data_IF_296654071719
#
_entry.id   IF_296654071719
#
_cell.length_a   1.000
_cell.length_b   1.000
_cell.length_c   1.000
_cell.angle_alpha   90.00
_cell.angle_beta   90.00
_cell.angle_gamma   90.00
#
_symmetry.space_group_name_H-M   'P 1'
#
loop_
_entity.id
_entity.type
_entity.pdbx_description
1 polymer ?
#
# COMPACT_ATOMS: atom_id res chain seq x y z
N UNK A 1 11.92 -12.75 1.90
CA UNK A 1 11.20 -13.90 1.26
C UNK A 1 9.72 -14.54 1.78
N UNK A 2 9.54 -14.85 2.93
CA UNK A 2 8.44 -15.02 3.69
C UNK A 2 7.17 -13.74 3.18
N UNK A 3 7.53 -12.64 3.80
CA UNK A 3 6.82 -11.84 4.05
C UNK A 3 6.06 -11.50 2.56
N UNK A 4 6.96 -11.06 1.91
CA UNK A 4 6.72 -10.88 0.24
C UNK A 4 5.63 -11.94 -0.27
N UNK A 5 5.96 -13.45 -0.45
CA UNK A 5 4.67 -14.27 -0.46
C UNK A 5 3.12 -14.02 0.42
N UNK A 6 3.44 -14.09 1.36
CA UNK A 6 2.46 -13.58 2.23
C UNK A 6 1.40 -12.61 1.58
N UNK A 7 2.35 -11.40 0.99
CA UNK A 7 1.96 -10.53 0.48
C UNK A 7 1.42 -10.52 -1.32
N UNK A 8 1.83 -11.35 -1.51
CA UNK A 8 1.59 -11.98 -3.07
C UNK A 8 -0.28 -12.44 -3.27
N UNK A 9 -0.09 -13.76 -2.28
CA UNK A 9 -0.95 -14.29 -1.58
C UNK A 9 -2.28 -13.19 -1.52
N UNK A 10 -2.16 -12.19 -0.44
CA UNK A 10 -2.92 -11.38 0.00
C UNK A 10 -3.74 -10.69 -1.22
N UNK A 11 -2.61 -10.24 -2.21
CA UNK A 11 -2.68 -9.71 -3.42
C UNK A 11 -3.79 -10.44 -4.03
N UNK A 12 -3.42 -11.63 -4.75
CA UNK A 12 -4.27 -12.38 -5.34
C UNK A 12 -5.60 -12.51 -4.67
N UNK A 13 -5.90 -12.87 -3.12
CA UNK A 13 -7.05 -12.83 -2.42
C UNK A 13 -7.71 -11.38 -2.74
N UNK A 14 -7.30 -10.77 -2.72
CA UNK A 14 -8.27 -9.17 -3.02
C UNK A 14 -8.50 -9.55 -4.67
N UNK A 15 -8.19 -9.83 -5.28
CA UNK A 15 -8.51 -10.18 -6.89
C UNK A 15 -9.78 -10.89 -6.57
N UNK A 16 -9.78 -12.12 -5.77
CA UNK A 16 -10.76 -13.22 -5.70
C UNK A 16 -10.12 -14.24 -6.72
N UNK A 17 -9.28 -14.06 -7.09
CA UNK A 17 -8.64 -15.24 -8.45
C UNK A 17 -7.26 -16.56 -7.19
N UNK A 18 -7.01 -15.93 -6.02
CA UNK A 18 -6.38 -17.29 -5.60
C UNK A 18 -7.12 -18.81 -5.36
N UNK A 19 -8.35 -18.28 -4.68
CA UNK A 19 -9.49 -19.54 -4.82
C UNK A 19 -10.70 -19.12 -5.23
N UNK A 20 -11.19 -20.32 -5.77
CA UNK A 20 -13.05 -20.26 -6.31
C UNK A 20 -13.72 -19.76 -5.90
N UNK A 21 -13.90 -20.05 -4.60
CA UNK A 21 -14.38 -19.38 -2.94
C UNK A 21 -13.99 -17.70 -2.92
N UNK A 22 -15.16 -17.18 -3.01
CA UNK A 22 -14.84 -15.84 -2.45
C UNK A 22 -14.90 -15.53 -0.62
N UNK A 23 -15.68 -16.33 -0.06
CA UNK A 23 -15.48 -17.36 1.46
C UNK A 23 -13.74 -17.19 1.59
N UNK A 24 -13.00 -18.30 1.19
CA UNK A 24 -12.09 -19.09 0.94
C UNK A 24 -10.87 -17.42 1.03
N UNK A 25 -10.78 -16.57 -0.21
CA UNK A 25 -10.29 -15.74 -0.42
C UNK A 25 -10.11 -14.49 0.58
N UNK A 26 -11.65 -14.42 1.26
CA UNK A 26 -12.01 -13.33 2.11
C UNK A 26 -10.93 -13.91 3.52
N UNK A 27 -11.07 -14.81 3.94
CA UNK A 27 -10.77 -15.36 5.18
C UNK A 27 -8.77 -15.39 4.77
N UNK A 28 -8.61 -16.18 4.07
CA UNK A 28 -7.00 -16.01 3.84
C UNK A 28 -6.22 -15.12 3.42
N UNK A 29 -7.02 -13.96 2.50
CA UNK A 29 -6.34 -12.66 2.73
C UNK A 29 -6.52 -11.50 4.31
N UNK A 30 -7.59 -11.70 4.82
CA UNK A 30 -7.50 -10.73 6.04
C UNK A 30 -6.24 -11.82 6.93
N UNK A 31 -6.02 -13.22 7.17
CA UNK A 31 -4.92 -13.84 7.47
C UNK A 31 -3.42 -13.10 7.35
N UNK A 32 -3.29 -13.53 6.03
CA UNK A 32 -2.02 -12.54 5.29
C UNK A 32 -1.93 -11.21 5.72
N UNK A 33 -3.37 -10.39 5.39
CA UNK A 33 -3.27 -8.80 5.49
C UNK A 33 -2.90 -8.43 7.05
N UNK A 34 -2.99 -9.42 8.12
CA UNK A 34 -2.75 -9.31 9.13
C UNK A 34 -0.56 -9.72 9.43
N UNK A 35 -0.45 -10.78 8.47
CA UNK A 35 0.90 -10.72 8.23
C UNK A 35 1.63 -9.47 7.88
N UNK A 36 1.07 -9.04 6.67
CA UNK A 36 1.88 -8.36 6.14
C UNK A 36 1.67 -6.76 6.86
N UNK A 37 0.49 -6.81 7.71
CA UNK A 37 0.31 -5.37 7.91
C UNK A 37 -1.33 -4.48 7.09
N UNK A 38 -1.84 -4.89 6.39
CA UNK A 38 -2.77 -4.55 5.47
C UNK A 38 -4.06 -4.92 5.60
N UNK A 39 -4.68 -3.96 6.14
CA UNK A 39 -6.26 -4.04 6.24
C UNK A 39 -7.29 -4.73 4.96
N UNK A 40 -7.92 -6.07 5.22
CA UNK A 40 -7.80 -6.63 3.59
C UNK A 40 -8.78 -5.66 2.70
N UNK A 41 -10.31 -5.43 3.49
CA UNK A 41 -11.36 -4.67 3.38
C UNK A 41 -10.79 -3.40 2.19
N UNK A 42 -10.14 -2.61 2.89
CA UNK A 42 -9.61 -1.08 2.28
C UNK A 42 -8.67 -1.39 1.37
N UNK A 43 -7.66 -2.07 1.62
CA UNK A 43 -6.65 -2.49 0.73
C UNK A 43 -7.21 -2.63 -0.29
N UNK A 44 -8.42 -3.67 -0.58
CA UNK A 44 -8.94 -4.42 -1.84
C UNK A 44 -9.34 -3.33 -2.45
N UNK A 45 -10.25 -2.34 -1.90
CA UNK A 45 -10.94 -1.24 -2.45
C UNK A 45 -10.07 -0.33 -2.87
N UNK A 46 -8.86 0.06 -2.28
CA UNK A 46 -7.85 1.63 -2.72
C UNK A 46 -7.53 0.35 -4.06
N UNK A 47 -7.14 -0.49 -4.17
CA UNK A 47 -6.47 -1.66 -5.03
C UNK A 47 -7.44 -1.70 -6.39
N UNK A 48 -8.65 -2.16 -6.40
CA UNK A 48 -9.71 -2.50 -7.29
C UNK A 48 -9.97 -0.79 -8.27
N UNK A 49 -9.86 0.41 -7.21
CA UNK A 49 -9.66 1.91 -7.91
C UNK A 49 -8.52 2.04 -8.88
N UNK A 50 -7.76 2.03 -8.21
CA UNK A 50 -5.98 1.57 -8.58
C UNK A 50 -5.75 1.31 -10.04
N UNK A 51 -6.61 -0.26 -10.26
CA UNK A 51 -6.74 -0.84 -11.75
C UNK A 51 -7.30 -0.26 -12.58
N UNK A 52 -9.05 -0.28 -11.74
CA UNK A 52 -9.72 1.22 -12.76
C UNK A 52 -9.19 2.46 -13.33
N UNK A 53 -8.19 3.59 -12.77
CA UNK A 53 -8.05 4.60 -13.00
C UNK A 53 -6.28 4.49 -13.23
N UNK A 54 -5.77 3.20 -13.45
CA UNK A 54 -4.30 3.62 -13.23
C UNK A 54 -3.97 4.40 -14.78
N UNK A 55 -2.95 5.39 -14.36
CA UNK A 55 -2.57 6.35 -15.71
C UNK A 55 -3.47 7.19 -15.93
N UNK A 56 -4.42 7.03 -15.68
CA UNK A 56 -5.61 8.59 -15.93
C UNK A 56 -4.63 9.97 -14.44
N UNK A 57 -4.26 10.83 -15.29
CA UNK A 57 -4.00 11.57 -14.58
C UNK A 57 -5.39 12.41 -13.50
N UNK A 58 -6.70 12.57 -14.09
CA UNK A 58 -7.43 13.39 -13.29
C UNK A 58 -7.99 12.49 -12.23
N UNK A 59 -7.74 10.92 -12.09
CA UNK A 59 -8.30 9.87 -11.06
C UNK A 59 -6.90 9.37 -10.32
N UNK A 60 -6.15 9.52 -10.24
CA UNK A 60 -4.73 9.51 -9.67
C UNK A 60 -4.49 10.06 -8.15
N UNK A 61 -3.97 9.53 -7.21
CA UNK A 61 -3.97 9.22 -5.95
C UNK A 61 -5.07 8.52 -4.90
N UNK A 62 -5.65 7.15 -5.15
CA UNK A 62 -6.03 5.95 -4.75
C UNK A 62 -5.11 5.08 -4.65
N UNK A 63 -4.67 4.46 -3.98
CA UNK A 63 -3.38 3.43 -4.31
C UNK A 63 -2.32 3.85 -5.31
N UNK A 64 -2.23 5.09 -5.61
CA UNK A 64 -1.23 5.19 -6.20
C UNK A 64 0.47 5.72 -5.67
N UNK A 65 1.10 5.63 -6.20
CA UNK A 65 2.73 6.78 -5.95
C UNK A 65 2.15 8.30 -6.49
N UNK A 66 1.80 9.26 -5.60
CA UNK A 66 1.74 10.64 -6.47
C UNK A 66 2.39 11.18 -7.21
N UNK A 67 1.68 11.56 -8.88
CA UNK A 67 2.48 12.18 -9.90
C UNK A 67 2.17 13.06 -10.51
N UNK A 68 3.21 13.73 -10.65
CA UNK A 68 2.52 15.52 -11.14
C UNK A 68 3.43 15.58 -12.46
N UNK A 69 2.55 15.88 -13.38
CA UNK A 69 2.94 16.45 -15.10
C UNK A 69 4.56 17.52 -14.81
N UNK A 70 4.98 17.66 -15.40
CA UNK A 70 5.69 18.61 -15.66
C UNK A 70 5.13 20.39 -15.57
N UNK A 71 3.97 20.39 -16.22
CA UNK A 71 3.49 22.03 -15.90
C UNK A 71 2.74 22.32 -14.23
N UNK A 72 1.93 21.34 -13.86
CA UNK A 72 1.81 20.90 -12.75
C UNK A 72 2.99 21.15 -11.60
N UNK A 73 4.11 20.60 -11.77
CA UNK A 73 5.20 20.60 -11.03
C UNK A 73 5.30 22.48 -11.22
N UNK A 74 5.67 22.93 -12.43
CA UNK A 74 6.13 24.03 -12.35
C UNK A 74 5.33 25.22 -11.94
N UNK A 75 4.44 24.77 -12.16
CA UNK A 75 3.21 25.97 -11.39
C UNK A 75 3.39 25.89 -9.94
N UNK A 76 3.31 24.95 -8.93
CA UNK A 76 3.79 24.75 -7.55
C UNK A 76 5.04 26.14 -7.29
N UNK A 77 4.18 26.30 -6.33
CA UNK A 77 5.51 27.14 -4.73
C UNK A 77 6.71 26.58 -4.86
N UNK A 78 7.60 27.46 -4.62
CA UNK A 78 9.10 26.85 -4.19
C UNK A 78 9.29 25.52 -3.35
N UNK A 79 8.30 26.70 -2.17
CA UNK A 79 8.07 25.19 -0.86
C UNK A 79 7.43 23.74 -1.68
N UNK A 80 6.31 23.64 -2.11
CA UNK A 80 5.56 22.54 -3.04
C UNK A 80 6.45 21.89 -3.98
N UNK A 81 7.91 22.41 -4.65
CA UNK A 81 8.47 21.52 -5.53
C UNK A 81 9.72 21.36 -4.77
N UNK A 82 10.04 21.96 -3.26
CA UNK A 82 10.96 21.10 -2.17
C UNK A 82 10.44 19.82 -1.78
N UNK A 83 8.86 20.23 -1.43
CA UNK A 83 8.49 19.03 -0.96
C UNK A 83 7.79 17.23 -2.06
N UNK A 84 7.69 18.58 -3.17
CA UNK A 84 7.23 16.59 -3.98
C UNK A 84 9.06 16.20 -4.69
N UNK A 85 9.77 16.75 -4.53
CA UNK A 85 11.40 16.87 -4.52
C UNK A 85 11.83 15.52 -3.35
N UNK A 86 11.55 16.16 -1.85
CA UNK A 86 11.71 14.96 -0.92
C UNK A 86 10.41 14.05 -1.05
N UNK A 87 9.51 13.77 -1.09
CA UNK A 87 8.26 12.99 -1.43
C UNK A 87 9.19 11.88 -2.05
N UNK A 88 9.59 12.41 -3.29
CA UNK A 88 10.17 11.17 -5.09
C UNK A 88 11.67 11.02 -4.67
N UNK A 89 11.96 11.56 -3.06
CA UNK A 89 13.80 11.05 -2.92
C UNK A 89 13.30 9.71 -2.57
N UNK A 90 14.97 9.29 -3.08
CA UNK A 90 14.45 7.22 -3.12
C UNK A 90 15.02 6.86 -1.55
N UNK A 91 15.64 7.90 -1.19
CA UNK A 91 15.32 7.30 0.34
C UNK A 91 14.44 7.40 1.72
N UNK A 92 13.39 8.66 1.30
CA UNK A 92 12.21 8.86 1.96
C UNK A 92 11.08 7.78 1.16
N UNK A 93 11.40 7.56 -0.05
CA UNK A 93 10.29 6.60 -0.65
C UNK A 93 10.51 5.35 -0.12
N UNK A 94 11.13 4.89 -0.77
CA UNK A 94 11.85 3.70 0.02
C UNK A 94 11.68 2.93 1.21
N UNK A 95 12.37 4.19 2.00
CA UNK A 95 13.34 3.99 3.49
C UNK A 95 11.85 4.51 4.21
N UNK A 96 11.11 5.72 3.92
CA UNK A 96 10.28 6.20 5.16
C UNK A 96 9.11 5.72 4.99
N UNK A 97 8.59 5.83 3.70
CA UNK A 97 7.35 5.39 2.64
C UNK A 97 6.67 4.02 3.30
N UNK A 98 7.35 2.84 3.77
CA UNK A 98 7.40 1.03 4.28
C UNK A 98 7.12 1.79 5.59
N UNK A 99 7.51 2.70 6.28
CA UNK A 99 7.35 2.45 7.93
C UNK A 99 6.10 3.46 7.96
N UNK A 100 5.92 4.76 7.07
CA UNK A 100 4.36 5.66 6.82
C UNK A 100 3.31 4.70 6.30
N UNK A 101 3.38 3.83 5.65
CA UNK A 101 2.44 3.38 4.86
C UNK A 101 2.02 1.98 6.19
N UNK A 102 3.08 1.42 7.08
CA UNK A 102 2.53 0.31 7.92
C UNK A 102 2.10 1.16 9.32
N UNK A 103 2.50 1.96 9.93
CA UNK A 103 2.24 2.54 11.13
C UNK A 103 1.52 3.83 11.39
N UNK A 104 1.02 4.37 9.99
CA UNK A 104 0.06 5.35 9.90
C UNK A 104 -0.83 5.17 8.77
N UNK A 105 -1.05 5.06 7.34
CA UNK A 105 -1.63 5.25 6.43
C UNK A 105 -2.66 3.19 6.72
N UNK A 106 -2.21 2.38 6.77
CA UNK A 106 -3.12 1.25 7.11
C UNK A 106 -3.69 1.42 8.50
N UNK A 107 -3.14 2.25 9.27
CA UNK A 107 -3.99 2.32 10.54
C UNK A 107 -5.35 3.19 10.59
N UNK A 108 -5.59 4.02 9.62
CA UNK A 108 -6.67 4.93 9.62
C UNK A 108 -7.66 4.67 8.64
N UNK A 109 -8.74 5.22 8.44
CA UNK A 109 -9.53 4.86 7.21
C UNK A 109 -9.73 6.17 6.87
N UNK A 110 -9.65 6.15 5.80
CA UNK A 110 -10.51 7.52 4.44
C UNK A 110 -11.96 8.09 5.18
N UNK A 111 -12.20 9.15 4.90
CA UNK A 111 -13.34 9.65 5.22
C UNK A 111 -14.55 8.80 4.81
N UNK A 112 -14.47 8.79 3.45
CA UNK A 112 -14.97 7.70 2.43
C UNK A 112 -15.46 6.43 2.77
N UNK A 113 -14.84 6.03 3.71
CA UNK A 113 -14.36 4.50 3.99
C UNK A 113 -16.11 3.77 3.95
N UNK A 114 -16.14 2.99 3.89
CA UNK A 114 -17.49 1.74 3.69
C UNK A 114 -17.31 1.38 5.71
N UNK A 115 -18.40 0.84 5.88
CA UNK A 115 -18.49 0.68 7.26
C UNK A 115 -17.78 -0.76 7.50
N UNK A 116 -17.95 -1.67 6.54
CA UNK A 116 -17.50 -3.15 6.08
C UNK A 116 -15.07 -2.53 5.93
N UNK A 117 -15.05 -1.41 5.44
CA UNK A 117 -13.73 -0.98 5.56
C UNK A 117 -13.15 -0.94 6.98
N UNK A 118 -13.81 -0.18 7.48
CA UNK A 118 -13.77 0.67 8.43
C UNK A 118 -13.63 -0.98 9.89
N UNK A 119 -14.49 -1.29 9.87
CA UNK A 119 -14.43 -2.53 10.56
C UNK A 119 -13.52 -3.71 10.84
N UNK A 120 -13.14 -4.05 9.62
CA UNK A 120 -11.85 -4.49 8.74
C UNK A 120 -10.74 -3.87 9.27
N UNK A 121 -10.34 -2.57 9.64
CA UNK A 121 -9.47 -2.11 9.67
C UNK A 121 -9.01 -1.88 11.45
N UNK A 122 -10.33 -1.83 12.14
CA UNK A 122 -10.36 -1.93 13.51
C UNK A 122 -9.95 -3.26 14.13
N UNK A 123 -10.11 -4.38 12.89
CA UNK A 123 -9.77 -5.74 13.60
C UNK A 123 -8.60 -6.38 13.35
N UNK A 124 -7.95 -5.84 11.80
CA UNK A 124 -6.99 -6.02 11.37
C UNK A 124 -5.60 -5.03 12.69
N UNK A 125 -5.95 -3.98 13.05
CA UNK A 125 -5.30 -3.38 13.83
C UNK A 125 -5.34 -3.69 15.79
N UNK A 126 -6.42 -4.25 16.17
CA UNK A 126 -6.93 -5.01 17.22
C UNK A 126 -5.56 -6.45 17.35
N UNK A 127 -6.00 -6.86 16.12
CA UNK A 127 -5.13 -7.84 16.09
C UNK A 127 -3.52 -8.05 15.83
N UNK A 128 -2.96 -6.64 14.91
CA UNK A 128 -1.72 -7.00 15.39
C UNK A 128 -1.21 -6.06 16.79
N UNK A 129 -1.91 -5.55 17.06
CA UNK A 129 -2.06 -4.79 18.66
C UNK A 129 -1.23 -6.39 19.43
N UNK A 130 -2.30 -7.25 19.74
CA UNK A 130 -2.15 -8.53 20.31
C UNK A 130 -1.10 -8.92 19.57
N UNK A 131 -1.05 -9.60 18.70
CA UNK A 131 0.24 -10.28 17.74
C UNK A 131 1.80 -9.51 18.45
N UNK A 132 1.93 -8.11 18.12
CA UNK A 132 3.19 -7.59 18.41
C UNK A 132 3.43 -7.94 20.07
N UNK A 133 2.38 -7.24 20.55
CA UNK A 133 2.65 -7.75 22.79
C UNK A 133 2.76 -8.74 22.76
N UNK A 134 2.28 -9.61 22.49
CA UNK A 134 2.66 -11.12 22.91
C UNK A 134 3.92 -11.36 22.76
N UNK A 135 4.65 -11.28 21.12
CA UNK A 135 5.43 -11.56 20.53
C UNK A 135 6.47 -10.48 21.48
N UNK A 136 6.63 -9.64 21.71
CA UNK A 136 7.80 -8.57 22.48
C UNK A 136 7.57 -9.34 24.17
N UNK A 137 6.29 -9.73 24.43
CA UNK A 137 6.47 -10.14 25.62
C UNK A 137 6.77 -11.03 25.72
N UNK A 138 7.27 -12.66 24.63
CA UNK A 138 7.43 -13.61 24.69
C UNK A 138 9.46 -13.15 24.16
N UNK A 139 9.42 -12.56 23.49
CA UNK A 139 10.95 -12.65 22.67
C UNK A 139 11.87 -10.85 22.94
N UNK A 140 11.34 -10.39 24.09
CA UNK A 140 11.64 -8.81 24.33
C UNK A 140 12.00 -7.78 23.06
N UNK A 141 11.45 -6.74 23.33
CA UNK A 141 11.44 -5.51 22.14
C UNK A 141 12.84 -5.78 21.27
N UNK A 142 13.92 -5.89 21.69
CA UNK A 142 15.15 -5.82 20.75
C UNK A 142 15.09 -6.85 19.78
N UNK A 143 14.66 -8.20 20.18
CA UNK A 143 14.22 -9.07 19.23
C UNK A 143 13.57 -9.02 18.02
N UNK A 144 12.30 -8.53 18.65
CA UNK A 144 10.93 -8.06 17.68
C UNK A 144 11.41 -6.90 17.01
N UNK A 145 11.89 -6.04 17.20
CA UNK A 145 12.46 -4.86 16.33
C UNK A 145 13.20 -5.42 15.36
N UNK A 146 14.26 -6.05 15.59
CA UNK A 146 15.41 -6.63 15.12
C UNK A 146 15.21 -7.68 14.01
N UNK A 147 13.70 -9.02 14.41
CA UNK A 147 13.67 -9.77 14.04
C UNK A 147 12.25 -9.41 12.62
N UNK A 148 10.97 -8.51 13.65
CA UNK A 148 9.65 -8.38 13.30
C UNK A 148 9.85 -7.55 12.09
N UNK A 149 10.46 -6.03 13.05
CA UNK A 149 10.82 -4.59 12.41
C UNK A 149 11.39 -4.94 11.23
N UNK A 150 12.58 -5.33 10.92
CA UNK A 150 13.64 -5.31 9.93
C UNK A 150 13.00 -6.31 8.92
N UNK A 151 12.46 -7.31 9.12
CA UNK A 151 11.87 -8.15 7.80
C UNK A 151 10.84 -7.16 7.54
N UNK A 152 9.51 -6.45 8.13
CA UNK A 152 8.48 -5.68 7.21
C UNK A 152 9.04 -4.57 6.45
N UNK A 153 9.76 -3.52 7.13
CA UNK A 153 10.83 -2.61 6.62
C UNK A 153 11.26 -3.28 5.24
N UNK A 154 12.39 -3.99 5.32
CA UNK A 154 12.76 -4.91 4.18
C UNK A 154 11.71 -5.37 3.16
N UNK A 155 10.61 -6.29 3.36
CA UNK A 155 9.87 -6.20 2.47
C UNK A 155 9.01 -5.07 2.16
N UNK A 156 9.04 -4.63 2.87
CA UNK A 156 8.19 -2.94 2.73
C UNK A 156 8.69 -2.10 1.67
N UNK A 157 9.88 -1.69 2.18
CA UNK A 157 11.14 -1.29 0.73
C UNK A 157 10.33 -2.14 -0.82
N UNK A 158 11.16 -3.47 -0.72
CA UNK A 158 11.33 -3.81 -1.73
C UNK A 158 9.61 -3.79 -2.82
N UNK A 159 8.86 -4.12 -1.48
CA UNK A 159 7.42 -3.60 -2.23
C UNK A 159 7.39 -2.50 -2.90
N UNK A 160 7.52 -1.13 -2.67
CA UNK A 160 7.26 0.34 -2.61
C UNK A 160 8.51 0.49 -3.85
N UNK A 161 9.50 -0.33 -3.71
CA UNK A 161 9.93 -0.46 -5.07
C UNK A 161 9.60 -0.70 -6.06
N UNK A 162 9.34 -2.16 -6.38
CA UNK A 162 8.69 -2.93 -7.36
C UNK A 162 7.65 -2.36 -7.32
N UNK A 163 6.71 -1.61 -6.88
CA UNK A 163 5.55 -1.38 -7.60
C UNK A 163 6.25 -0.15 -8.58
N UNK A 164 6.72 0.63 -7.64
CA UNK A 164 7.22 1.87 -8.31
C UNK A 164 7.86 2.01 -9.67
N UNK A 165 8.84 1.16 -9.92
CA UNK A 165 9.35 0.36 -11.06
C UNK A 165 8.51 -0.03 -12.17
N UNK A 166 6.91 -0.57 -11.63
CA UNK A 166 5.76 -1.24 -12.71
C UNK A 166 5.37 -0.37 -13.20
N UNK A 167 4.98 0.83 -12.81
CA UNK A 167 4.02 2.32 -13.13
C UNK A 167 5.17 3.16 -13.21
N UNK A 168 5.94 3.55 -13.35
CA UNK A 168 7.06 4.52 -13.46
C UNK A 168 8.11 4.52 -14.48
N UNK A 169 8.47 3.88 -16.00
CA UNK A 169 9.28 3.61 -16.43
C UNK A 169 9.38 4.50 -17.92
N UNK A 170 10.10 4.84 -18.66
CA UNK A 170 10.52 5.50 -20.15
C UNK A 170 9.27 4.91 -20.66
N UNK A 171 8.46 5.81 -21.57
CA UNK A 171 7.30 5.71 -22.23
C UNK A 171 6.31 5.01 -21.42
N UNK A 172 5.81 5.15 -19.86
CA UNK A 172 4.83 4.91 -19.60
C UNK A 172 3.59 5.83 -20.01
N UNK A 173 2.39 5.25 -20.19
CA UNK A 173 0.93 5.97 -20.98
C UNK A 173 0.36 6.64 -19.32
N UNK A 174 0.13 7.58 -19.75
CA UNK A 174 -0.53 8.59 -18.67
C UNK A 174 -1.82 9.85 -19.63
N UNK A 175 -2.60 9.88 -19.43
CA UNK A 175 -3.18 10.96 -20.17
C UNK A 175 -4.19 11.53 -19.47
N UNK A 176 -5.23 12.58 -19.78
CA UNK A 176 -6.24 12.78 -18.88
C UNK A 176 -7.39 12.39 -19.00
N UNK A 177 -8.90 12.27 -18.57
CA UNK A 177 -9.98 11.64 -18.28
C UNK A 177 -10.42 11.36 -19.78
N UNK A 178 -10.77 12.47 -20.51
CA UNK A 178 -10.89 12.70 -21.89
C UNK A 178 -10.47 12.29 -23.10
N UNK A 179 -9.19 11.75 -22.95
CA UNK A 179 -8.23 10.71 -23.84
C UNK A 179 -7.46 9.39 -23.46
N UNK A 180 -8.40 9.26 -22.14
CA UNK A 180 -7.56 7.93 -21.20
C UNK A 180 -8.03 6.58 -22.06
N UNK A 181 -7.51 5.57 -22.38
CA UNK A 181 -8.24 4.35 -22.39
C UNK A 181 -7.66 3.59 -21.65
N UNK A 182 -8.43 2.68 -21.27
CA UNK A 182 -8.40 1.73 -20.41
C UNK A 182 -7.03 0.14 -21.02
N UNK A 183 -7.63 0.43 -22.46
CA UNK A 183 -6.97 -0.44 -22.85
C UNK A 183 -4.99 -0.55 -23.51
N UNK A 184 -4.93 1.06 -23.58
CA UNK A 184 -3.71 0.81 -23.56
C UNK A 184 -2.57 1.00 -22.31
#
# INVERSE_FOLDING_TARGET
>A
GFVIRAFIIFHDCTHGSFFKSKKANAIIGNITGIVTSFPYEKWKREHTIHHATSSNLDKRGIGDIDMLTVDEYLEKSKLGRLGYRLYRNPIVLFGLGPLFMVLILNRFNRKDAKRKERLNTYFNNIALLVICTTLILIFGWSTFLLVHGLTLFIAGSLGIWLFYIQHTYEDSYFEVDSEWDYVK
#
